data_IF_312261895851
#
_entry.id   IF_312261895851
#
_cell.length_a   1.000
_cell.length_b   1.000
_cell.length_c   1.000
_cell.angle_alpha   90.00
_cell.angle_beta   90.00
_cell.angle_gamma   90.00
#
_symmetry.space_group_name_H-M   'P 1'
#
loop_
_entity.id
_entity.type
_entity.pdbx_description
1 polymer ?
#
# COMPACT_ATOMS: atom_id res chain seq x y z
N UNK A 1 -18.34 -2.03 24.78
CA UNK A 1 -17.78 -1.11 22.89
C UNK A 1 -17.77 -2.62 22.39
N UNK A 2 -17.79 -2.49 21.29
CA UNK A 2 -17.70 -3.41 20.42
C UNK A 2 -15.98 -3.80 19.67
N UNK A 3 -15.37 -4.42 19.96
CA UNK A 3 -13.83 -4.87 19.36
C UNK A 3 -13.34 -4.46 18.13
N UNK A 4 -13.03 -3.95 17.76
CA UNK A 4 -11.88 -3.69 16.38
C UNK A 4 -11.95 -5.20 15.99
N UNK A 5 -11.81 -5.31 14.51
CA UNK A 5 -11.57 -7.13 14.64
C UNK A 5 -9.96 -6.74 14.82
N UNK A 6 -9.36 -7.96 14.36
CA UNK A 6 -7.66 -8.25 14.40
C UNK A 6 -7.18 -7.98 13.34
N UNK A 7 -7.94 -8.29 12.10
CA UNK A 7 -7.37 -7.88 10.65
C UNK A 7 -7.21 -6.33 10.81
N UNK A 8 -8.50 -5.81 11.36
CA UNK A 8 -8.20 -3.92 11.01
C UNK A 8 -7.39 -3.49 12.12
N UNK A 9 -6.91 -4.08 12.89
CA UNK A 9 -5.52 -3.56 13.78
C UNK A 9 -4.47 -3.95 13.15
N UNK A 10 -3.97 -4.86 12.59
CA UNK A 10 -3.08 -5.51 12.18
C UNK A 10 -3.22 -4.51 10.71
N UNK A 11 -3.85 -4.28 9.77
CA UNK A 11 -4.15 -3.04 8.45
C UNK A 11 -3.34 -2.13 9.38
N UNK A 12 -4.43 -1.09 10.05
CA UNK A 12 -3.70 -0.50 10.42
C UNK A 12 -2.08 0.21 11.02
N UNK A 13 -1.88 -0.82 11.93
CA UNK A 13 -0.13 -0.97 11.93
C UNK A 13 0.89 -1.46 11.02
N UNK A 14 -0.01 -1.70 9.88
CA UNK A 14 1.28 -1.85 8.62
C UNK A 14 0.77 -0.58 8.02
N UNK A 15 0.06 -0.20 7.70
CA UNK A 15 -0.24 1.64 7.00
C UNK A 15 0.12 2.26 7.63
N UNK A 16 0.87 2.14 9.30
CA UNK A 16 1.29 3.51 9.92
C UNK A 16 2.81 3.01 9.64
N UNK A 17 3.66 1.95 9.73
CA UNK A 17 4.76 1.78 9.65
C UNK A 17 5.45 2.15 8.65
N UNK A 18 4.59 1.39 6.78
CA UNK A 18 4.83 1.93 5.69
C UNK A 18 4.88 3.52 5.83
N UNK A 19 3.92 4.21 6.13
CA UNK A 19 3.98 5.89 5.82
C UNK A 19 4.95 6.37 6.81
N UNK A 20 5.36 6.21 7.80
CA UNK A 20 6.27 6.15 8.40
C UNK A 20 7.56 6.60 7.68
N UNK A 21 8.22 5.18 6.43
CA UNK A 21 9.49 5.12 5.81
C UNK A 21 9.29 5.97 5.05
N UNK A 22 8.07 6.46 4.27
CA UNK A 22 8.05 7.56 3.24
C UNK A 22 7.80 8.78 3.83
N UNK A 23 7.56 8.75 5.08
CA UNK A 23 7.83 10.61 6.00
C UNK A 23 9.60 10.45 6.51
N UNK A 24 10.04 9.58 6.76
CA UNK A 24 11.52 9.45 7.35
C UNK A 24 12.30 9.81 5.48
N UNK A 25 12.00 9.76 4.78
CA UNK A 25 12.40 10.43 3.35
C UNK A 25 11.67 11.55 2.66
N UNK A 26 11.14 12.44 3.73
CA UNK A 26 10.75 13.84 3.56
C UNK A 26 9.82 13.74 2.32
N UNK A 27 8.66 12.48 1.97
CA UNK A 27 7.43 12.52 1.17
C UNK A 27 6.00 12.40 2.21
N UNK A 28 5.28 13.68 1.23
CA UNK A 28 4.41 13.59 1.69
C UNK A 28 3.23 12.87 1.39
N UNK A 29 2.58 12.15 2.64
CA UNK A 29 1.99 11.00 2.70
C UNK A 29 0.49 11.45 3.46
N UNK A 30 -0.47 11.20 2.31
CA UNK A 30 -2.19 10.78 2.48
C UNK A 30 -2.82 9.62 2.96
N UNK A 31 -2.88 8.95 4.19
CA UNK A 31 -3.95 8.15 4.30
C UNK A 31 -5.57 8.21 3.66
N UNK A 32 -5.37 7.74 2.55
CA UNK A 32 -6.75 7.01 2.04
C UNK A 32 -7.88 6.70 3.00
N UNK A 33 -9.58 7.57 3.61
CA UNK A 33 -10.00 6.86 4.39
C UNK A 33 -11.00 6.42 4.27
N UNK A 34 -10.95 6.18 2.66
CA UNK A 34 -11.86 5.50 1.96
C UNK A 34 -11.63 3.76 1.08
N UNK A 35 -12.15 2.79 2.08
CA UNK A 35 -11.96 1.79 1.30
C UNK A 35 -11.64 1.22 -0.14
N UNK A 36 -11.71 2.13 -1.06
CA UNK A 36 -11.88 1.78 -2.29
C UNK A 36 -10.54 1.11 -3.08
N UNK A 37 -9.50 1.12 -2.55
CA UNK A 37 -8.67 0.04 -3.35
C UNK A 37 -7.15 0.79 -1.90
N UNK A 38 -6.22 1.39 -2.49
CA UNK A 38 -4.95 1.78 -1.98
C UNK A 38 -5.33 2.58 -0.64
N UNK A 39 -4.10 2.73 0.33
CA UNK A 39 -4.15 3.11 1.73
C UNK A 39 -3.59 4.29 2.03
N UNK A 40 -2.73 4.20 0.63
CA UNK A 40 -2.30 5.68 1.13
C UNK A 40 -1.40 6.59 -0.19
N UNK A 41 -1.87 7.83 -0.58
CA UNK A 41 -1.59 8.57 -1.12
C UNK A 41 0.23 9.03 -1.14
N UNK A 42 1.12 9.25 -1.56
CA UNK A 42 2.28 9.50 -1.37
C UNK A 42 3.31 10.36 -2.69
N UNK A 43 3.42 11.46 -2.30
CA UNK A 43 4.26 12.40 -3.03
C UNK A 43 5.86 13.09 -2.69
N UNK A 44 6.98 12.42 -3.35
CA UNK A 44 7.99 12.27 -2.89
C UNK A 44 8.74 13.76 -3.20
N UNK A 45 9.54 13.70 -2.16
CA UNK A 45 10.16 15.31 -2.66
C UNK A 45 11.68 15.31 -3.10
N UNK A 46 11.92 16.21 -3.92
CA UNK A 46 13.32 16.41 -3.81
C UNK A 46 13.78 17.47 -3.65
N UNK A 47 14.83 17.41 -2.86
CA UNK A 47 15.38 19.26 -2.61
C UNK A 47 14.51 20.07 -1.24
N UNK A 48 13.74 19.55 -0.88
CA UNK A 48 12.54 20.33 -0.20
C UNK A 48 11.28 20.92 -0.83
N UNK A 49 11.43 20.54 -2.19
CA UNK A 49 10.21 20.28 -3.02
C UNK A 49 9.17 18.48 -3.15
N UNK A 50 8.28 19.35 -3.08
CA UNK A 50 7.07 17.72 -3.31
C UNK A 50 7.09 17.87 -5.04
N UNK A 51 7.14 16.46 -5.41
CA UNK A 51 7.24 16.32 -6.75
C UNK A 51 6.01 16.42 -6.81
N UNK A 52 4.95 16.83 -8.82
CA UNK A 52 3.97 16.74 -9.10
C UNK A 52 3.53 14.74 -9.04
N UNK A 53 4.50 14.34 -9.17
CA UNK A 53 4.04 13.21 -9.48
C UNK A 53 3.30 12.04 -7.89
N UNK A 54 2.30 11.07 -8.35
CA UNK A 54 1.61 10.32 -7.08
C UNK A 54 2.54 8.54 -7.39
N UNK A 55 2.78 8.35 -5.93
CA UNK A 55 2.93 7.04 -5.40
C UNK A 55 1.36 6.32 -4.95
N UNK A 56 0.40 5.81 -5.50
CA UNK A 56 -0.17 5.28 -4.77
C UNK A 56 0.31 3.92 -4.10
N UNK A 57 0.12 3.70 -3.03
CA UNK A 57 0.48 2.12 -1.96
C UNK A 57 -0.66 1.40 -1.23
N UNK A 58 -0.18 0.32 -1.81
CA UNK A 58 -1.74 -0.83 -1.03
C UNK A 58 -0.78 -1.66 0.13
N UNK A 59 -0.71 -1.45 1.21
CA UNK A 59 -0.40 -2.04 2.35
C UNK A 59 -0.88 -3.09 2.96
N UNK A 60 -0.87 -4.47 2.99
CA UNK A 60 -1.26 -5.49 3.46
C UNK A 60 -0.25 -6.32 4.24
N UNK A 61 -0.88 -5.97 5.55
CA UNK A 61 0.11 -6.63 6.93
C UNK A 61 -0.52 -7.98 7.49
N UNK A 62 0.62 -8.76 7.68
CA UNK A 62 0.47 -10.06 8.35
C UNK A 62 1.01 -9.79 9.76
N UNK A 63 1.15 -11.35 10.59
CA UNK A 63 1.83 -11.05 11.79
C UNK A 63 2.87 -11.96 11.86
N UNK A 64 2.76 -12.77 10.37
CA UNK A 64 3.92 -13.50 9.83
C UNK A 64 4.08 -13.42 8.32
N UNK A 65 4.82 -13.41 7.75
CA UNK A 65 5.09 -13.39 6.09
C UNK A 65 5.86 -14.99 5.65
N UNK A 66 5.16 -15.24 5.36
CA UNK A 66 5.20 -16.82 4.46
C UNK A 66 5.94 -16.52 3.47
N UNK A 67 7.44 -16.36 3.30
CA UNK A 67 7.67 -16.05 1.47
C UNK A 67 7.45 -17.17 0.58
N UNK A 68 7.26 -18.32 0.79
CA UNK A 68 6.87 -19.64 0.10
C UNK A 68 5.42 -20.10 -0.05
N UNK A 69 4.43 -19.39 0.60
CA UNK A 69 3.10 -19.59 0.34
C UNK A 69 2.73 -18.56 -1.12
N UNK A 70 3.52 -18.25 -1.72
CA UNK A 70 3.25 -17.30 -3.30
C UNK A 70 2.96 -18.48 -4.29
N UNK A 71 1.62 -19.30 -3.84
CA UNK A 71 1.01 -19.59 -5.01
C UNK A 71 0.80 -18.44 -6.43
N UNK A 72 1.04 -18.82 -7.47
CA UNK A 72 0.28 -18.21 -8.98
C UNK A 72 -0.93 -18.17 -8.76
N UNK A 73 -1.40 -17.01 -8.24
CA UNK A 73 -3.15 -16.76 -8.22
C UNK A 73 -3.21 -15.74 -9.57
N UNK A 74 -3.75 -16.49 -10.64
CA UNK A 74 -4.71 -15.75 -11.55
C UNK A 74 -6.19 -15.46 -11.40
N UNK A 75 -6.11 -14.31 -12.57
CA UNK A 75 -7.74 -14.28 -12.65
C UNK A 75 -7.67 -13.84 -13.76
N UNK A 76 -8.87 -13.94 -14.31
CA UNK A 76 -9.24 -13.95 -15.91
C UNK A 76 -9.76 -12.85 -15.84
N UNK A 77 -9.69 -11.46 -16.90
CA UNK A 77 -10.37 -10.29 -17.29
C UNK A 77 -10.60 -10.24 -18.32
N UNK A 78 -11.92 -9.25 -18.66
CA UNK A 78 -11.90 -9.08 -19.97
C UNK A 78 -10.77 -7.86 -20.55
N UNK A 79 -10.59 -8.42 -21.75
CA UNK A 79 -9.38 -7.65 -22.53
C UNK A 79 -9.57 -5.82 -22.46
N UNK A 80 -11.12 -5.43 -22.55
CA UNK A 80 -11.49 -4.49 -22.88
C UNK A 80 -11.33 -3.30 -21.31
N UNK A 81 -11.59 -4.13 -20.50
CA UNK A 81 -10.63 -3.95 -18.97
C UNK A 81 -9.25 -3.85 -18.40
N UNK A 82 -8.32 -4.51 -19.13
CA UNK A 82 -6.78 -4.62 -19.64
C UNK A 82 -6.22 -3.71 -20.19
N UNK A 83 -6.98 -3.55 -21.41
CA UNK A 83 -6.34 -2.70 -22.28
C UNK A 83 -6.48 -1.05 -21.24
N UNK A 84 -8.05 -1.21 -20.57
CA UNK A 84 -8.31 0.42 -19.81
C UNK A 84 -7.27 0.79 -18.78
N UNK A 85 -6.44 -0.70 -17.65
CA UNK A 85 -5.50 -0.82 -17.02
C UNK A 85 -4.31 -0.01 -17.36
N UNK A 86 -4.04 -1.32 -18.68
CA UNK A 86 -2.43 -0.41 -19.19
C UNK A 86 -2.21 0.92 -19.98
N UNK A 87 -3.19 1.58 -20.09
CA UNK A 87 -3.51 2.95 -20.27
C UNK A 87 -2.89 3.87 -19.10
N UNK A 88 -3.53 3.49 -17.84
CA UNK A 88 -3.00 3.84 -16.39
C UNK A 88 -1.96 4.13 -16.46
N UNK A 89 -0.92 4.96 -16.35
CA UNK A 89 0.39 5.80 -16.15
C UNK A 89 0.74 5.85 -14.46
N UNK A 90 -0.51 5.47 -13.55
CA UNK A 90 -0.03 5.48 -12.18
C UNK A 90 0.76 4.65 -11.43
N UNK A 91 1.68 5.06 -11.10
CA UNK A 91 2.63 3.94 -10.18
C UNK A 91 1.96 3.70 -8.95
N UNK A 92 1.90 2.19 -8.72
CA UNK A 92 0.94 1.73 -7.83
C UNK A 92 2.21 0.63 -6.71
N UNK A 93 3.10 1.01 -5.46
CA UNK A 93 3.43 -0.17 -4.58
C UNK A 93 2.20 -0.87 -4.08
N UNK A 94 2.64 -2.18 -3.83
CA UNK A 94 2.02 -3.22 -3.08
C UNK A 94 3.32 -3.58 -2.47
N UNK A 95 3.06 -3.32 -1.20
CA UNK A 95 3.58 -3.64 0.01
C UNK A 95 3.23 -4.87 1.20
N UNK A 96 3.77 -5.42 1.36
CA UNK A 96 3.66 -6.92 2.43
C UNK A 96 4.22 -6.69 3.51
N UNK A 97 3.41 -6.00 4.59
CA UNK A 97 4.64 -5.68 5.93
C UNK A 97 4.14 -7.25 6.60
N UNK A 98 5.30 -7.64 7.87
CA UNK A 98 5.05 -8.48 9.00
C UNK A 98 4.84 -7.50 10.31
N UNK A 99 3.68 -7.22 10.66
CA UNK A 99 3.67 -6.18 11.52
C UNK A 99 4.42 -7.06 13.05
N UNK A 100 4.59 -8.29 13.29
CA UNK A 100 5.30 -8.93 14.19
C UNK A 100 6.67 -8.72 13.96
N UNK A 101 7.47 -8.57 13.24
CA UNK A 101 8.86 -8.36 12.97
C UNK A 101 9.37 -6.81 12.25
N UNK A 102 8.23 -6.12 12.49
CA UNK A 102 8.51 -4.72 11.96
C UNK A 102 9.47 -4.63 10.27
N UNK A 103 9.12 -5.09 9.26
CA UNK A 103 9.51 -5.15 7.99
C UNK A 103 8.50 -5.58 6.67
N UNK A 104 8.63 -5.15 5.77
CA UNK A 104 8.10 -5.59 4.29
C UNK A 104 9.33 -5.93 3.16
#
# INVERSE_FOLDING_TARGET
MPKRPLQHVIGSKAAAAVSRIWLDIDAAVDEVKNDYGEDLLVQTSLRGEVDPSRVWVQVKGRSQIDPTSFNKKSVRVPIDRAIRWAYSAETVALVLWDVSADRG
#
